data_IF_568262189166
#
_entry.id   IF_568262189166
#
_cell.length_a   1.000
_cell.length_b   1.000
_cell.length_c   1.000
_cell.angle_alpha   90.00
_cell.angle_beta   90.00
_cell.angle_gamma   90.00
#
_symmetry.space_group_name_H-M   'P 1'
#
loop_
_entity.id
_entity.type
_entity.pdbx_description
1 polymer ?
#
# COMPACT_ATOMS: atom_id res chain seq x y z
N UNK A 1 -9.71 -18.90 -15.54
CA UNK A 1 -10.36 -19.42 -14.41
C UNK A 1 -10.01 -18.43 -13.34
N UNK A 2 -10.89 -17.64 -12.30
CA UNK A 2 -10.66 -16.92 -11.11
C UNK A 2 -10.06 -17.41 -10.16
N UNK A 3 -9.56 -17.26 -9.61
CA UNK A 3 -8.81 -18.06 -8.20
C UNK A 3 -9.42 -16.86 -7.19
N UNK A 4 -10.46 -17.00 -6.68
CA UNK A 4 -11.32 -16.08 -5.30
C UNK A 4 -10.50 -16.22 -3.77
N UNK A 5 -9.41 -16.90 -3.65
CA UNK A 5 -8.95 -17.20 -2.37
C UNK A 5 -7.33 -16.55 -2.74
N UNK A 6 -7.09 -15.98 -2.05
CA UNK A 6 -5.31 -15.15 -2.47
C UNK A 6 -4.71 -15.07 -1.29
N UNK A 7 -3.58 -15.97 -1.42
CA UNK A 7 -2.62 -16.24 -0.17
C UNK A 7 -1.51 -14.81 -0.52
N UNK A 8 -1.78 -13.46 -0.37
CA UNK A 8 -1.07 -12.67 -0.05
C UNK A 8 0.60 -12.61 -0.41
N UNK A 9 1.08 -14.23 0.49
CA UNK A 9 2.40 -13.81 0.65
C UNK A 9 2.88 -14.87 -0.98
N UNK A 10 2.25 -15.18 -1.88
CA UNK A 10 2.35 -15.49 -2.80
C UNK A 10 2.79 -14.12 -4.33
N UNK A 11 2.61 -13.33 -3.81
CA UNK A 11 2.71 -12.41 -4.55
C UNK A 11 3.81 -11.40 -4.00
N UNK A 12 4.36 -11.87 -2.61
CA UNK A 12 5.51 -10.78 -2.13
C UNK A 12 6.74 -10.57 -2.95
N UNK A 13 7.17 -9.78 -3.23
CA UNK A 13 8.05 -9.07 -4.41
C UNK A 13 9.31 -8.63 -4.15
N UNK A 14 10.50 -8.34 -4.71
CA UNK A 14 11.46 -6.96 -3.99
C UNK A 14 11.68 -5.78 -5.77
N UNK A 15 11.77 -5.34 -5.59
CA UNK A 15 12.70 -4.08 -6.64
C UNK A 15 13.72 -3.67 -6.08
N UNK A 16 14.88 -3.52 -6.29
CA UNK A 16 16.02 -2.75 -5.75
C UNK A 16 16.15 -1.35 -6.52
N UNK A 17 15.45 -0.94 -7.13
CA UNK A 17 15.31 0.75 -7.16
C UNK A 17 14.57 1.08 -7.10
N UNK A 18 13.12 0.90 -6.41
CA UNK A 18 12.31 0.96 -6.09
C UNK A 18 11.03 0.05 -5.52
N UNK A 19 10.20 0.59 -4.87
CA UNK A 19 9.34 -0.47 -4.23
C UNK A 19 8.54 -1.36 -5.02
N UNK A 20 8.19 -2.46 -4.57
CA UNK A 20 7.60 -3.69 -5.33
C UNK A 20 6.00 -3.30 -5.25
N UNK A 21 5.50 -3.69 -6.77
CA UNK A 21 3.65 -3.49 -7.01
C UNK A 21 3.13 -5.37 -7.23
N UNK A 22 2.39 -5.88 -6.73
CA UNK A 22 1.59 -6.51 -7.67
C UNK A 22 0.38 -6.26 -7.49
N UNK A 23 -0.48 -7.00 -8.32
CA UNK A 23 -2.07 -6.88 -8.24
C UNK A 23 -2.37 -8.28 -7.56
N UNK A 24 -3.40 -8.01 -7.05
CA UNK A 24 -3.82 -8.95 -6.24
C UNK A 24 -5.24 -9.62 -7.03
N UNK A 25 -6.44 -8.65 -7.23
CA UNK A 25 -7.43 -8.79 -7.84
C UNK A 25 -8.33 -7.53 -7.89
N UNK A 26 -9.03 -7.55 -9.09
CA UNK A 26 -8.97 -5.95 -9.85
C UNK A 26 -10.72 -6.14 -10.70
N UNK A 27 -11.55 -5.16 -9.86
CA UNK A 27 -12.78 -5.45 -11.40
C UNK A 27 -12.53 -3.62 -10.98
N UNK A 28 -13.64 -3.44 -12.13
CA UNK A 28 -13.96 -1.74 -12.14
C UNK A 28 -14.21 -1.03 -10.86
N UNK A 29 -14.54 -1.61 -10.16
CA UNK A 29 -14.89 -0.77 -9.04
C UNK A 29 -13.81 -0.95 -7.90
N UNK A 30 -13.08 -1.65 -7.91
CA UNK A 30 -11.90 -1.84 -6.76
C UNK A 30 -11.00 -1.90 -7.49
N UNK A 31 -9.70 -2.31 -6.75
CA UNK A 31 -8.27 -2.85 -6.99
C UNK A 31 -7.51 -2.90 -5.54
N UNK A 32 -7.25 -4.32 -5.58
CA UNK A 32 -6.50 -4.98 -4.25
C UNK A 32 -5.18 -5.14 -4.74
N UNK A 33 -4.46 -4.69 -3.89
CA UNK A 33 -2.73 -4.76 -4.44
C UNK A 33 -1.77 -4.85 -3.24
N UNK A 34 -0.86 -5.18 -3.62
CA UNK A 34 0.60 -5.31 -2.62
C UNK A 34 1.76 -4.80 -2.60
N UNK A 35 2.15 -3.82 -1.99
CA UNK A 35 3.19 -2.74 -2.12
C UNK A 35 3.88 -3.73 -0.93
N UNK A 36 5.53 -3.99 -1.69
CA UNK A 36 6.67 -4.37 -1.15
C UNK A 36 7.74 -3.33 -0.61
N UNK A 37 7.80 -2.54 0.11
CA UNK A 37 9.20 -1.68 0.33
C UNK A 37 10.11 -2.36 1.40
N UNK A 38 11.23 -2.34 0.52
CA UNK A 38 12.77 -2.70 1.45
C UNK A 38 13.54 -1.63 2.00
N UNK A 39 14.22 -1.60 2.76
CA UNK A 39 14.71 -0.78 3.61
C UNK A 39 15.30 0.63 3.13
N UNK A 40 14.31 2.10 3.18
CA UNK A 40 14.79 3.09 2.38
C UNK A 40 13.76 3.41 1.53
N UNK A 41 13.15 2.91 0.87
CA UNK A 41 12.09 3.14 -0.04
C UNK A 41 11.15 3.65 0.26
N UNK A 42 10.57 4.36 -0.80
CA UNK A 42 9.09 4.89 -0.56
C UNK A 42 7.96 5.07 -1.71
N UNK A 43 6.70 4.93 -1.13
CA UNK A 43 5.28 6.01 -2.32
C UNK A 43 5.75 7.45 -1.88
N UNK A 44 6.21 8.17 -2.58
CA UNK A 44 6.24 9.84 -2.58
C UNK A 44 4.80 10.03 -2.49
N UNK A 45 4.57 11.25 -1.83
CA UNK A 45 3.09 11.97 -1.29
C UNK A 45 2.79 12.33 -2.57
N UNK A 46 1.25 11.92 -2.81
CA UNK A 46 0.70 12.19 -3.57
C UNK A 46 -1.14 12.06 -3.45
N UNK A 47 -1.63 12.71 -4.24
CA UNK A 47 -2.87 12.39 -4.14
C UNK A 47 -4.04 11.69 -5.59
N UNK A 48 -4.86 10.83 -5.32
CA UNK A 48 -5.91 10.46 -6.49
C UNK A 48 -7.42 11.33 -6.16
N UNK A 49 -7.30 12.11 -7.32
CA UNK A 49 -8.29 12.79 -7.45
C UNK A 49 -9.82 11.71 -7.69
N UNK A 50 -10.46 11.73 -7.34
CA UNK A 50 -11.86 10.55 -7.34
C UNK A 50 -11.30 9.40 -7.20
N UNK A 51 -10.76 8.76 -6.27
CA UNK A 51 -10.46 7.73 -5.61
C UNK A 51 -10.19 7.63 -4.22
N UNK A 52 -11.10 7.07 -3.39
CA UNK A 52 -10.40 6.07 -1.70
C UNK A 52 -9.29 5.24 -2.16
N UNK A 53 -8.77 5.40 -0.98
CA UNK A 53 -7.13 4.77 -0.85
C UNK A 53 -7.19 4.21 0.71
N UNK A 54 -6.91 3.09 1.00
CA UNK A 54 -6.51 2.40 2.32
C UNK A 54 -5.19 1.85 1.79
N UNK A 55 -4.39 1.94 3.42
CA UNK A 55 -3.27 0.38 3.49
C UNK A 55 -3.18 -0.17 4.57
N UNK A 56 -2.90 -1.34 4.34
CA UNK A 56 -2.89 -2.34 5.69
C UNK A 56 -1.90 -2.42 5.78
N UNK A 57 -1.28 -2.66 6.67
CA UNK A 57 0.08 -3.14 7.51
C UNK A 57 -0.20 -4.68 7.71
N UNK A 58 0.48 -6.01 6.70
CA UNK A 58 1.03 -6.93 6.59
C UNK A 58 1.91 -7.48 7.34
N UNK A 59 2.99 -6.92 7.13
CA UNK A 59 4.92 -7.23 7.52
C UNK A 59 5.20 -5.54 7.85
N UNK A 60 6.05 -5.44 9.02
CA UNK A 60 6.55 -4.55 9.28
C UNK A 60 6.02 -3.37 9.70
N UNK A 61 6.95 -1.85 9.66
CA UNK A 61 5.97 -0.84 10.04
C UNK A 61 6.35 0.25 8.63
N UNK A 62 5.91 1.33 8.77
CA UNK A 62 6.13 2.52 8.07
C UNK A 62 5.61 3.75 8.24
N UNK A 63 6.18 4.52 8.22
CA UNK A 63 5.84 6.34 8.12
C UNK A 63 4.85 6.11 7.23
N UNK A 64 3.63 6.53 7.68
CA UNK A 64 2.63 6.99 6.71
C UNK A 64 2.48 8.63 7.29
N UNK A 65 1.91 9.27 5.67
CA UNK A 65 1.80 10.42 5.57
C UNK A 65 -0.08 10.44 5.23
N UNK A 66 -0.81 11.10 5.85
CA UNK A 66 -2.20 11.48 5.48
C UNK A 66 -2.50 13.09 5.17
N UNK A 67 -2.68 13.59 4.16
CA UNK A 67 -2.70 15.26 4.84
C UNK A 67 -2.24 15.46 5.65
N UNK A 68 -1.88 16.36 6.81
CA UNK A 68 -1.21 16.67 7.80
C UNK A 68 -0.84 15.58 8.75
N UNK A 69 -1.12 14.65 8.84
CA UNK A 69 -1.48 13.49 10.05
C UNK A 69 0.30 12.67 9.92
N UNK A 70 1.25 12.74 10.44
CA UNK A 70 2.64 11.54 9.57
C UNK A 70 2.66 10.77 10.77
N UNK A 71 2.32 9.47 11.09
CA UNK A 71 2.29 8.50 11.81
C UNK A 71 2.96 7.22 11.53
N UNK A 72 3.52 6.70 12.56
CA UNK A 72 4.21 5.49 12.08
C UNK A 72 3.09 4.36 12.19
N UNK A 73 3.01 3.49 11.22
CA UNK A 73 1.52 2.21 11.44
C UNK A 73 2.38 0.79 11.09
N UNK A 74 1.95 0.25 11.96
CA UNK A 74 2.67 -1.32 11.75
C UNK A 74 1.97 -2.30 11.78
N UNK A 75 2.06 -3.78 12.13
CA UNK A 75 1.08 -4.77 11.56
C UNK A 75 0.10 -4.70 11.82
N UNK A 76 -1.37 -4.68 11.50
CA UNK A 76 -2.31 -4.73 12.09
C UNK A 76 -3.34 -3.52 11.84
N UNK A 77 -2.79 -2.71 11.69
CA UNK A 77 -3.17 -0.63 11.37
C UNK A 77 -3.54 -0.78 9.81
N UNK A 78 -4.60 0.03 9.81
CA UNK A 78 -5.34 0.53 8.81
C UNK A 78 -5.07 1.81 8.24
N UNK A 79 -5.02 2.26 7.29
CA UNK A 79 -4.45 3.74 7.37
C UNK A 79 -5.32 4.09 6.18
N UNK A 80 -6.16 4.30 6.45
CA UNK A 80 -7.66 5.90 5.43
C UNK A 80 -6.82 6.78 4.67
N UNK A 81 -6.91 6.69 3.53
CA UNK A 81 -6.29 7.59 2.69
C UNK A 81 -7.86 8.21 1.19
N UNK A 82 -8.52 9.05 1.91
CA UNK A 82 -9.26 9.47 1.08
C UNK A 82 -9.21 10.41 0.12
N UNK A 83 -10.24 10.39 -0.74
CA UNK A 83 -9.93 11.33 -2.15
C UNK A 83 -9.35 12.84 -2.03
N UNK A 84 -8.98 12.94 -2.78
CA UNK A 84 -8.18 14.62 -3.06
C UNK A 84 -6.88 14.74 -1.83
N UNK A 85 -6.83 13.94 -0.67
CA UNK A 85 -6.28 14.06 0.56
C UNK A 85 -4.28 12.98 -0.31
N UNK A 86 -3.52 14.07 0.10
CA UNK A 86 -2.30 13.79 -0.19
C UNK A 86 -2.09 12.32 0.70
N UNK A 87 -1.54 11.90 0.27
CA UNK A 87 -0.43 10.44 1.02
C UNK A 87 0.57 9.88 0.54
N UNK A 88 1.34 9.11 1.18
CA UNK A 88 2.08 8.55 0.78
C UNK A 88 2.92 7.53 2.00
N UNK A 89 3.96 6.82 1.86
CA UNK A 89 4.59 5.97 2.97
C UNK A 89 5.84 5.75 2.90
N UNK A 90 7.16 5.91 3.68
CA UNK A 90 8.24 5.07 3.89
C UNK A 90 8.56 3.81 4.63
N UNK A 91 9.56 3.40 4.27
CA UNK A 91 9.87 2.34 5.05
C UNK A 91 11.29 2.81 5.88
N UNK A 92 11.39 3.46 6.85
CA UNK A 92 12.59 4.19 7.64
C UNK A 92 13.36 2.47 8.21
N UNK A 93 13.02 1.91 8.52
CA UNK A 93 13.48 0.54 9.05
C UNK A 93 14.39 -0.89 8.78
N UNK A 94 14.97 -1.47 9.17
CA UNK A 94 15.98 -2.46 8.22
C UNK A 94 14.64 -3.22 7.94
N UNK A 95 13.58 -3.69 8.18
CA UNK A 95 12.75 -4.89 7.99
C UNK A 95 11.99 -4.42 7.01
N UNK A 96 11.72 -5.40 5.80
CA UNK A 96 10.93 -4.99 4.57
C UNK A 96 9.20 -4.76 5.10
N UNK A 97 8.96 -3.71 4.40
CA UNK A 97 7.51 -3.52 5.14
C UNK A 97 6.32 -3.70 3.57
N UNK A 98 5.41 -4.74 3.98
CA UNK A 98 4.35 -5.27 3.25
C UNK A 98 2.83 -4.83 3.34
N UNK A 99 2.49 -4.33 2.34
CA UNK A 99 1.32 -3.30 2.86
C UNK A 99 0.06 -3.90 1.73
N UNK A 100 -1.35 -4.74 2.33
CA UNK A 100 -2.39 -4.47 1.36
C UNK A 100 -3.00 -3.12 1.03
N UNK A 101 -3.32 -2.66 -0.31
CA UNK A 101 -3.97 -1.59 -0.64
C UNK A 101 -5.37 -1.60 -1.21
N UNK A 102 -5.97 -0.78 -1.09
CA UNK A 102 -7.28 -0.73 -2.01
C UNK A 102 -7.35 0.56 -2.12
N UNK A 103 -8.07 0.41 -3.72
CA UNK A 103 -8.25 1.60 -4.46
C UNK A 103 -9.88 1.38 -4.53
N UNK A 104 -10.62 2.22 -4.98
CA UNK A 104 -11.83 1.96 -5.79
C UNK A 104 -12.47 4.17 -5.80
N UNK A 105 -13.06 3.96 -7.26
CA UNK A 105 -12.86 3.11 -8.43
C UNK A 105 -11.91 2.68 -8.76
N UNK A 106 -11.43 1.69 -8.87
CA UNK A 106 -10.51 1.00 -9.43
C UNK A 106 -9.89 1.52 -10.66
N UNK A 107 -8.24 2.26 -10.80
CA UNK A 107 -7.75 3.25 -11.50
C UNK A 107 -7.55 2.71 -13.08
#
# INVERSE_FOLDING_TARGET
>A
MENNFIDYRSFVGMNPEKFYKATLAQSERLMLGLNCLESGQEQKVHDHSGQDKFYFVLEGEGLFTVGDEVKVAGIGMLVWAPATIPHGVKNQTAQRLVILMGIAPAP
#
